data_IF_804099415938
#
_entry.id   IF_804099415938
#
_cell.length_a   1.000
_cell.length_b   1.000
_cell.length_c   1.000
_cell.angle_alpha   90.00
_cell.angle_beta   90.00
_cell.angle_gamma   90.00
#
_symmetry.space_group_name_H-M   'P 1'
#
loop_
_entity.id
_entity.type
_entity.pdbx_description
1 polymer ?
#
# COMPACT_ATOMS: atom_id res chain seq x y z
N UNK A 1 -71.46 -28.56 -14.66
CA UNK A 1 -70.52 -28.48 -13.69
C UNK A 1 -69.50 -28.65 -14.35
N UNK A 2 -68.82 -27.41 -14.58
CA UNK A 2 -67.49 -27.65 -15.25
C UNK A 2 -66.23 -27.15 -14.45
N UNK A 3 -65.38 -28.27 -14.85
CA UNK A 3 -63.97 -28.36 -13.99
C UNK A 3 -63.11 -26.85 -14.50
N UNK A 4 -62.69 -26.05 -13.14
CA UNK A 4 -61.69 -25.24 -13.74
C UNK A 4 -60.55 -25.51 -13.89
N UNK A 5 -59.66 -24.97 -14.50
CA UNK A 5 -58.31 -25.58 -15.27
C UNK A 5 -57.43 -25.32 -14.44
N UNK A 6 -56.04 -26.42 -14.65
CA UNK A 6 -54.42 -25.99 -13.65
C UNK A 6 -54.49 -25.07 -13.92
N UNK A 7 -53.86 -24.59 -12.57
CA UNK A 7 -53.17 -23.05 -12.62
C UNK A 7 -51.75 -23.36 -13.60
N UNK A 8 -51.78 -22.08 -14.48
CA UNK A 8 -49.95 -22.12 -15.09
C UNK A 8 -49.75 -21.53 -14.07
N UNK A 9 -47.99 -22.64 -13.47
CA UNK A 9 -47.07 -21.99 -12.91
C UNK A 9 -46.35 -21.74 -13.65
N UNK A 10 -46.23 -20.49 -13.27
CA UNK A 10 -45.01 -18.89 -13.62
C UNK A 10 -43.80 -19.83 -13.26
N UNK A 11 -43.08 -20.64 -14.75
CA UNK A 11 -41.44 -20.95 -14.52
C UNK A 11 -40.43 -19.46 -14.33
N UNK A 12 -39.69 -19.09 -13.51
CA UNK A 12 -38.80 -18.23 -13.78
C UNK A 12 -37.72 -18.54 -14.71
N UNK A 13 -37.45 -17.82 -16.08
CA UNK A 13 -36.43 -17.62 -16.64
C UNK A 13 -34.79 -18.44 -16.42
N UNK A 14 -34.82 -19.21 -16.69
CA UNK A 14 -33.58 -19.97 -16.62
C UNK A 14 -32.21 -19.04 -17.68
N UNK A 15 -32.00 -18.35 -17.16
CA UNK A 15 -31.06 -17.21 -17.63
C UNK A 15 -30.09 -17.27 -16.51
N UNK A 16 -28.94 -17.76 -17.15
CA UNK A 16 -27.78 -17.76 -16.78
C UNK A 16 -27.36 -15.67 -16.79
N UNK A 17 -27.55 -15.13 -16.07
CA UNK A 17 -26.75 -13.74 -16.24
C UNK A 17 -25.10 -13.86 -16.70
N UNK A 18 -24.50 -14.20 -17.23
CA UNK A 18 -23.40 -14.05 -17.76
C UNK A 18 -22.49 -12.43 -17.72
N UNK A 19 -21.94 -12.41 -16.71
CA UNK A 19 -21.47 -11.28 -16.26
C UNK A 19 -20.91 -11.01 -17.20
N UNK A 20 -20.61 -9.45 -17.68
CA UNK A 20 -20.01 -8.85 -19.07
C UNK A 20 -18.37 -9.66 -18.93
N UNK A 21 -18.02 -10.12 -20.10
CA UNK A 21 -16.21 -10.39 -19.90
C UNK A 21 -15.80 -9.68 -19.20
N UNK A 22 -15.54 -7.95 -19.34
CA UNK A 22 -14.54 -7.44 -18.70
C UNK A 22 -14.94 -7.48 -17.24
N UNK A 23 -16.06 -7.85 -16.69
CA UNK A 23 -16.54 -7.43 -14.88
C UNK A 23 -16.11 -9.19 -14.96
N UNK A 24 -15.91 -10.24 -15.49
CA UNK A 24 -14.91 -11.25 -15.01
C UNK A 24 -13.84 -11.04 -15.13
N UNK A 25 -13.37 -10.30 -16.23
CA UNK A 25 -11.68 -10.48 -16.49
C UNK A 25 -10.92 -9.05 -15.38
N UNK A 26 -12.06 -8.65 -14.93
CA UNK A 26 -11.34 -7.64 -13.76
C UNK A 26 -11.45 -7.91 -12.25
N UNK A 27 -12.96 -9.25 -12.28
CA UNK A 27 -12.85 -9.67 -10.94
C UNK A 27 -11.69 -10.68 -10.74
N UNK A 28 -11.36 -11.23 -11.76
CA UNK A 28 -10.10 -12.53 -11.81
C UNK A 28 -9.08 -11.96 -11.41
N UNK A 29 -8.67 -10.65 -12.25
CA UNK A 29 -7.43 -9.88 -12.34
C UNK A 29 -6.90 -9.29 -10.68
N UNK A 30 -7.84 -9.03 -10.30
CA UNK A 30 -8.01 -8.36 -8.77
C UNK A 30 -7.78 -9.56 -7.90
N UNK A 31 -8.38 -11.06 -7.94
CA UNK A 31 -7.91 -12.13 -7.21
C UNK A 31 -6.12 -12.58 -7.82
N UNK A 32 -5.99 -12.08 -8.99
CA UNK A 32 -4.61 -12.38 -9.12
C UNK A 32 -3.46 -11.78 -8.38
N UNK A 33 -3.85 -10.75 -7.92
CA UNK A 33 -3.23 -9.06 -7.46
C UNK A 33 -3.21 -9.71 -6.26
N UNK A 34 -4.58 -9.87 -5.46
CA UNK A 34 -4.46 -10.43 -4.24
C UNK A 34 -3.83 -11.79 -3.68
N UNK A 35 -3.39 -12.24 -4.75
CA UNK A 35 -2.81 -13.88 -5.08
C UNK A 35 -1.69 -14.16 -4.66
N UNK A 36 -1.27 -12.72 -5.37
CA UNK A 36 0.47 -12.21 -5.78
C UNK A 36 1.08 -11.86 -4.21
N UNK A 37 -0.25 -10.80 -3.52
CA UNK A 37 0.64 -10.43 -2.36
C UNK A 37 0.58 -11.40 -0.99
N UNK A 38 -0.23 -12.45 -1.35
CA UNK A 38 -0.49 -13.72 0.01
C UNK A 38 0.52 -14.44 -0.49
N UNK A 39 0.72 -14.70 -1.70
CA UNK A 39 2.33 -15.60 -1.99
C UNK A 39 3.90 -15.43 -1.51
N UNK A 40 3.76 -13.83 -2.39
CA UNK A 40 5.19 -13.23 -1.63
C UNK A 40 5.04 -13.40 -0.74
N UNK A 41 4.15 -13.08 0.27
CA UNK A 41 4.31 -12.83 2.11
C UNK A 41 4.49 -14.05 2.73
N UNK A 42 4.26 -15.24 1.98
CA UNK A 42 4.58 -16.80 2.46
C UNK A 42 5.64 -17.02 2.12
N UNK A 43 6.60 -16.85 1.04
CA UNK A 43 7.13 -17.40 0.28
C UNK A 43 8.48 -17.07 -0.52
N UNK A 44 8.42 -14.90 -0.27
CA UNK A 44 9.15 -14.33 -1.26
C UNK A 44 8.70 -14.38 -2.96
N UNK A 45 8.97 -13.41 -3.74
CA UNK A 45 9.29 -12.95 -4.65
C UNK A 45 10.13 -14.31 -5.84
N UNK A 46 10.91 -14.77 -5.35
CA UNK A 46 11.80 -15.34 -5.85
C UNK A 46 10.97 -17.06 -5.98
N UNK A 47 10.82 -17.78 -4.67
CA UNK A 47 10.20 -19.23 -5.07
C UNK A 47 9.18 -19.25 -5.55
N UNK A 48 7.58 -17.41 -5.63
CA UNK A 48 6.60 -17.40 -6.30
C UNK A 48 6.54 -17.80 -7.50
N UNK A 49 6.20 -18.98 -7.66
CA UNK A 49 5.38 -19.43 -8.92
C UNK A 49 3.95 -19.06 -9.77
N UNK A 50 4.08 -18.73 -11.24
CA UNK A 50 2.40 -18.92 -11.79
C UNK A 50 1.55 -19.85 -11.33
N UNK A 51 1.99 -21.06 -10.60
CA UNK A 51 0.69 -22.39 -10.15
C UNK A 51 0.68 -21.70 -8.85
N UNK A 52 1.37 -21.22 -8.55
CA UNK A 52 0.86 -20.85 -6.87
C UNK A 52 -0.24 -19.56 -7.39
N UNK A 53 -0.16 -18.57 -8.09
CA UNK A 53 -0.93 -17.27 -8.31
C UNK A 53 -2.11 -17.80 -8.80
N UNK A 54 -2.05 -18.86 -9.55
CA UNK A 54 -3.01 -19.07 -10.30
C UNK A 54 -3.99 -19.91 -9.36
N UNK A 55 -3.30 -21.18 -8.33
CA UNK A 55 -4.17 -22.05 -7.22
C UNK A 55 -4.55 -21.24 -5.94
N UNK A 56 -4.06 -19.99 -5.72
CA UNK A 56 -4.56 -19.08 -5.23
C UNK A 56 -5.59 -18.11 -5.38
N UNK A 57 -5.40 -17.79 -6.53
CA UNK A 57 -6.46 -16.90 -7.24
C UNK A 57 -7.61 -17.74 -7.26
N UNK A 58 -7.74 -19.13 -7.89
CA UNK A 58 -8.83 -19.93 -8.21
C UNK A 58 -8.78 -19.63 -9.73
N UNK A 59 -7.86 -18.91 -10.58
CA UNK A 59 -7.82 -19.41 -12.18
C UNK A 59 -7.45 -20.30 -13.05
N UNK A 60 -7.74 -20.23 -14.02
CA UNK A 60 -6.74 -21.24 -14.38
C UNK A 60 -5.15 -20.65 -15.34
N UNK A 61 -4.28 -21.23 -15.82
CA UNK A 61 -3.24 -20.50 -16.27
C UNK A 61 -3.48 -20.07 -17.41
N UNK A 62 -4.41 -20.54 -18.80
CA UNK A 62 -4.68 -19.98 -19.68
C UNK A 62 -5.65 -18.18 -19.22
N UNK A 63 -6.11 -18.27 -18.37
CA UNK A 63 -6.61 -16.81 -17.08
C UNK A 63 -5.56 -15.77 -17.35
N UNK A 64 -4.01 -16.86 -16.92
CA UNK A 64 -3.55 -16.12 -15.71
C UNK A 64 -2.67 -15.66 -17.29
N UNK A 65 -2.33 -16.33 -18.49
CA UNK A 65 -1.61 -15.47 -18.88
C UNK A 65 -2.71 -14.44 -20.10
N UNK A 66 -3.92 -14.62 -20.57
CA UNK A 66 -4.50 -13.35 -20.97
C UNK A 66 -4.60 -12.53 -20.18
N UNK A 67 -4.12 -12.17 -19.16
CA UNK A 67 -4.17 -11.24 -18.01
C UNK A 67 -2.45 -10.41 -17.35
N UNK A 68 -1.63 -11.29 -17.41
CA UNK A 68 -0.18 -10.96 -17.66
C UNK A 68 0.98 -11.86 -18.31
N UNK A 69 1.75 -11.46 -18.85
CA UNK A 69 2.98 -12.11 -18.98
C UNK A 69 3.69 -13.54 -18.70
N UNK A 70 3.98 -12.57 -17.39
CA UNK A 70 4.69 -13.50 -16.69
C UNK A 70 4.04 -13.14 -14.96
N UNK A 71 5.52 -13.72 -14.11
CA UNK A 71 5.24 -13.28 -12.33
C UNK A 71 5.19 -12.43 -12.23
N UNK A 72 6.31 -11.92 -13.17
CA UNK A 72 7.09 -10.59 -12.29
C UNK A 72 6.06 -9.17 -13.03
N UNK A 73 5.42 -9.25 -13.75
CA UNK A 73 4.31 -8.12 -14.44
C UNK A 73 3.16 -8.92 -13.57
N UNK A 74 2.75 -9.37 -12.98
CA UNK A 74 1.62 -9.83 -11.70
C UNK A 74 2.26 -8.99 -10.14
N UNK A 75 3.35 -9.72 -10.17
CA UNK A 75 3.97 -8.70 -9.08
C UNK A 75 3.92 -7.20 -8.89
N UNK A 76 4.77 -6.66 -10.27
CA UNK A 76 4.43 -5.26 -10.54
C UNK A 76 3.36 -4.47 -10.29
N UNK A 77 2.12 -5.31 -10.52
CA UNK A 77 0.73 -4.75 -10.92
C UNK A 77 -0.27 -4.80 -9.34
N UNK A 78 0.18 -6.13 -8.93
CA UNK A 78 0.06 -5.79 -7.23
C UNK A 78 0.70 -4.62 -6.21
N UNK A 79 2.28 -4.23 -6.33
CA UNK A 79 3.11 -3.46 -5.80
C UNK A 79 1.85 -2.04 -6.32
N UNK A 80 1.96 -1.90 -7.46
CA UNK A 80 1.46 -0.10 -7.75
C UNK A 80 0.04 -0.12 -6.93
N UNK A 81 -1.21 -1.23 -7.17
CA UNK A 81 -2.23 -1.49 -6.24
C UNK A 81 -1.57 -1.01 -5.03
N UNK A 82 -0.76 -1.32 -4.25
CA UNK A 82 -0.78 -1.63 -3.03
C UNK A 82 -0.31 0.34 -2.26
N UNK A 83 0.80 0.85 -3.21
CA UNK A 83 1.03 1.70 -3.59
C UNK A 83 0.55 2.93 -3.60
N UNK A 84 -0.72 2.49 -4.82
CA UNK A 84 -2.10 3.64 -4.68
C UNK A 84 -2.56 3.37 -3.93
N UNK A 85 -2.68 2.48 -3.15
CA UNK A 85 -3.81 2.83 -1.66
C UNK A 85 -3.05 3.52 -0.52
N UNK A 86 -1.79 3.11 -0.34
CA UNK A 86 -1.09 3.78 0.31
C UNK A 86 -0.96 5.26 0.21
N UNK A 87 -0.69 5.48 -0.90
CA UNK A 87 -0.43 7.20 -0.94
C UNK A 87 -1.98 8.17 -0.97
N UNK A 88 -2.81 7.62 -1.78
CA UNK A 88 -4.30 7.86 -1.13
C UNK A 88 -4.36 7.77 -0.10
N UNK A 89 -4.33 7.28 0.99
CA UNK A 89 -4.81 7.33 2.44
C UNK A 89 -3.57 8.32 3.15
N UNK A 90 -2.50 8.37 2.69
CA UNK A 90 -1.26 9.50 3.36
C UNK A 90 -1.72 10.65 2.89
N UNK A 91 -1.90 10.52 1.46
CA UNK A 91 -2.18 12.01 1.00
C UNK A 91 -3.58 12.55 1.71
N UNK A 92 -4.73 12.09 2.12
CA UNK A 92 -5.90 12.22 2.69
C UNK A 92 -5.80 12.68 3.80
N UNK A 93 -5.21 11.95 4.15
CA UNK A 93 -4.64 12.29 5.64
C UNK A 93 -4.02 13.83 6.14
N UNK A 94 -2.94 13.59 5.23
CA UNK A 94 -1.72 14.92 4.96
C UNK A 94 -2.97 15.95 4.90
N UNK A 95 -3.64 16.31 3.57
CA UNK A 95 -5.38 17.20 3.40
C UNK A 95 -5.89 17.47 4.78
N UNK A 96 -6.10 16.85 5.84
CA UNK A 96 -6.95 16.94 6.41
C UNK A 96 -6.82 18.22 7.38
N UNK A 97 -5.07 18.46 7.61
CA UNK A 97 -4.55 19.25 8.65
C UNK A 97 -4.30 20.45 7.82
N UNK A 98 -3.58 21.49 8.66
CA UNK A 98 -3.47 22.59 8.29
C UNK A 98 -1.89 23.52 8.71
N UNK A 99 -1.01 22.86 9.74
CA UNK A 99 0.24 23.05 9.78
C UNK A 99 0.86 21.81 9.35
N UNK A 100 1.87 22.46 9.22
CA UNK A 100 3.27 21.36 8.61
C UNK A 100 3.40 19.76 9.62
N UNK A 101 3.63 20.18 10.56
CA UNK A 101 3.68 19.29 11.97
C UNK A 101 2.26 17.98 11.68
N UNK A 102 1.44 19.05 12.20
CA UNK A 102 0.27 18.17 11.96
C UNK A 102 -0.22 17.14 10.98
N UNK A 103 -0.14 18.08 9.55
CA UNK A 103 -0.23 17.22 8.06
C UNK A 103 0.68 15.74 8.12
N UNK A 104 2.13 15.85 8.72
CA UNK A 104 3.02 14.73 8.48
C UNK A 104 2.46 13.99 9.68
N UNK A 105 2.65 14.67 10.97
CA UNK A 105 1.90 13.48 11.94
C UNK A 105 0.31 12.50 11.35
N UNK A 106 -0.64 13.30 10.68
CA UNK A 106 -1.74 12.63 10.36
C UNK A 106 -1.45 11.97 9.82
N UNK A 107 -0.20 12.29 8.66
CA UNK A 107 0.21 10.82 7.05
C UNK A 107 0.77 9.51 7.86
N UNK A 108 1.52 10.20 8.47
CA UNK A 108 2.51 8.59 9.34
C UNK A 108 1.65 8.13 10.16
N UNK A 109 0.30 8.81 10.57
CA UNK A 109 -0.54 7.91 11.40
C UNK A 109 -1.10 6.97 10.23
N UNK A 110 -1.89 7.43 9.48
CA UNK A 110 -2.45 6.97 8.11
C UNK A 110 -1.43 5.67 7.45
N UNK A 111 -0.12 5.89 7.22
CA UNK A 111 0.81 4.94 6.88
C UNK A 111 0.85 4.16 8.16
N UNK A 112 0.86 4.56 9.35
CA UNK A 112 1.30 3.29 10.69
C UNK A 112 0.50 2.12 10.98
N UNK A 113 -0.92 2.84 10.71
CA UNK A 113 -1.87 2.19 10.71
C UNK A 113 -3.02 1.45 9.81
N UNK A 114 -2.67 1.84 8.50
CA UNK A 114 -2.68 1.09 7.01
C UNK A 114 -1.29 -0.34 7.18
N UNK A 115 -0.61 -0.31 7.57
CA UNK A 115 0.34 -1.21 7.19
C UNK A 115 0.49 -2.29 8.28
N UNK A 116 -0.07 -1.94 9.65
CA UNK A 116 -0.29 -2.58 10.85
C UNK A 116 -1.56 -3.49 10.30
N UNK A 117 -2.56 -2.67 9.54
CA UNK A 117 -3.76 -3.74 9.64
C UNK A 117 -3.65 -4.45 8.17
N UNK A 118 -2.75 -4.29 7.36
CA UNK A 118 -2.93 -4.88 6.11
C UNK A 118 -1.18 -5.50 5.74
N UNK A 119 -0.61 -6.09 6.89
CA UNK A 119 0.89 -6.88 6.82
C UNK A 119 1.76 -7.44 5.55
N UNK A 120 0.59 -8.60 5.35
CA UNK A 120 1.03 -8.54 3.95
C UNK A 120 1.41 -8.17 2.91
N UNK A 121 0.29 -6.92 2.26
CA UNK A 121 0.66 -5.48 1.66
C UNK A 121 2.02 -4.40 2.26
N UNK A 122 2.43 -4.60 3.45
CA UNK A 122 3.20 -4.06 3.88
C UNK A 122 4.56 -4.62 3.49
N UNK A 123 4.85 -5.85 3.72
CA UNK A 123 5.62 -6.66 4.13
C UNK A 123 5.93 -6.39 1.74
N UNK A 124 5.30 -6.74 0.76
CA UNK A 124 5.14 -6.48 -0.40
C UNK A 124 6.01 -5.23 -0.85
N UNK A 125 5.15 -4.33 -0.38
CA UNK A 125 5.48 -3.03 -0.35
C UNK A 125 6.86 -2.15 -0.09
N UNK A 126 7.65 -2.69 1.26
CA UNK A 126 8.69 -1.92 1.44
C UNK A 126 9.95 -3.12 1.94
N UNK A 127 9.59 -4.46 1.84
CA UNK A 127 10.83 -5.66 2.25
C UNK A 127 10.82 -6.32 0.59
N UNK A 128 9.49 -7.02 0.59
CA UNK A 128 9.70 -7.82 -0.85
C UNK A 128 9.97 -6.87 -1.96
N UNK A 129 9.62 -6.06 -2.86
CA UNK A 129 10.08 -4.67 -3.48
C UNK A 129 11.60 -4.86 -4.05
N UNK A 130 12.32 -5.01 -2.56
CA UNK A 130 14.14 -4.96 -2.24
C UNK A 130 14.26 -6.16 -3.43
N UNK A 131 13.96 -7.48 -3.11
CA UNK A 131 14.44 -8.40 -4.01
C UNK A 131 13.76 -9.23 -5.36
N UNK A 132 12.83 -8.14 -5.76
CA UNK A 132 11.52 -8.20 -6.91
C UNK A 132 12.47 -7.56 -7.98
N UNK A 133 13.76 -7.59 -8.04
CA UNK A 133 14.43 -7.16 -9.29
C UNK A 133 14.82 -5.92 -9.83
N UNK A 134 15.41 -5.25 -11.05
CA UNK A 134 15.44 -3.93 -11.32
C UNK A 134 14.26 -2.81 -11.26
N UNK A 135 13.14 -3.76 -11.96
CA UNK A 135 11.61 -2.84 -12.34
C UNK A 135 10.97 -2.79 -11.16
N UNK A 136 11.03 -3.79 -10.29
CA UNK A 136 10.10 -3.52 -8.68
C UNK A 136 11.25 -2.32 -8.25
N UNK A 137 12.28 -2.35 -7.96
CA UNK A 137 12.97 -1.48 -7.39
C UNK A 137 13.24 0.28 -8.10
N UNK A 138 12.84 0.75 -9.20
CA UNK A 138 12.10 1.59 -9.88
C UNK A 138 10.89 2.23 -9.61
N UNK A 139 10.17 1.26 -9.13
CA UNK A 139 8.77 1.40 -8.70
C UNK A 139 8.75 2.10 -7.63
N UNK A 140 9.15 1.23 -6.67
CA UNK A 140 9.96 1.90 -5.01
C UNK A 140 10.12 2.87 -5.41
N UNK A 141 11.61 3.63 -6.05
CA UNK A 141 11.67 4.61 -6.00
C UNK A 141 11.16 5.67 -6.47
N UNK A 142 9.94 5.87 -7.23
CA UNK A 142 9.16 6.08 -8.00
C UNK A 142 7.85 6.35 -6.72
N UNK A 143 7.18 5.44 -6.08
CA UNK A 143 6.42 5.54 -4.65
C UNK A 143 6.99 6.60 -3.94
N UNK A 144 8.57 6.48 -3.94
CA UNK A 144 9.14 7.82 -2.76
C UNK A 144 9.54 8.92 -3.21
N UNK A 145 9.24 9.33 -4.48
CA UNK A 145 9.22 10.57 -5.49
C UNK A 145 7.60 11.04 -4.94
N UNK A 146 7.05 10.28 -5.33
CA UNK A 146 5.57 10.85 -5.26
C UNK A 146 4.94 11.31 -3.64
N UNK A 147 5.79 10.68 -2.12
CA UNK A 147 5.94 11.45 -1.27
C UNK A 147 6.73 12.41 -1.11
N UNK A 148 7.85 13.08 -1.33
CA UNK A 148 8.53 13.98 -1.28
C UNK A 148 8.49 15.18 -1.15
N UNK A 149 7.64 15.40 -1.82
CA UNK A 149 6.34 16.77 -1.84
C UNK A 149 6.21 17.11 -0.51
N UNK A 150 5.79 16.33 0.68
CA UNK A 150 5.34 16.17 1.32
C UNK A 150 6.44 16.73 2.90
N UNK A 151 7.08 16.41 2.48
CA UNK A 151 8.90 16.82 2.97
C UNK A 151 9.24 17.71 3.28
N UNK A 152 9.00 17.94 1.66
CA UNK A 152 9.63 19.12 1.29
C UNK A 152 9.35 20.73 1.87
N UNK A 153 7.81 20.22 1.52
CA UNK A 153 7.02 21.40 2.23
C UNK A 153 7.71 21.67 3.69
N UNK A 154 8.12 21.18 4.65
CA UNK A 154 8.86 21.89 5.82
C UNK A 154 9.99 22.75 5.88
N UNK A 155 10.67 22.66 4.76
CA UNK A 155 11.53 24.06 4.21
C UNK A 155 10.96 25.09 4.16
N UNK A 156 9.97 25.39 3.69
CA UNK A 156 9.12 26.47 3.60
C UNK A 156 8.73 26.85 5.35
N UNK A 157 8.06 26.13 5.81
CA UNK A 157 7.71 25.74 7.16
C UNK A 157 8.84 26.23 8.33
N UNK A 158 10.44 25.51 8.30
CA UNK A 158 11.32 25.51 8.93
C UNK A 158 12.23 26.85 9.00
N UNK A 159 12.48 28.14 10.28
CA UNK A 159 13.47 28.94 9.95
C UNK A 159 14.84 28.70 9.54
N UNK A 160 15.02 28.72 8.32
CA UNK A 160 16.21 28.43 7.54
C UNK A 160 16.17 27.59 6.59
N UNK A 161 14.84 26.77 6.55
CA UNK A 161 15.10 25.34 5.84
C UNK A 161 15.36 25.67 4.22
N UNK A 162 15.55 26.64 3.54
CA UNK A 162 15.51 26.72 2.52
C UNK A 162 17.48 26.53 2.48
N UNK A 163 17.88 26.47 3.64
CA UNK A 163 19.59 26.35 3.95
C UNK A 163 19.74 24.96 4.08
N UNK A 164 18.80 24.08 3.95
CA UNK A 164 18.94 22.05 3.95
C UNK A 164 19.30 21.76 2.95
N UNK A 165 20.43 20.46 3.12
CA UNK A 165 20.93 19.67 2.31
C UNK A 165 20.08 19.49 1.11
N UNK A 166 19.96 19.39 -0.30
CA UNK A 166 19.12 18.69 -1.09
C UNK A 166 18.47 17.28 -1.01
N UNK A 167 19.04 16.38 -0.10
CA UNK A 167 18.65 15.18 0.42
C UNK A 167 17.99 14.96 1.36
N UNK A 168 18.03 16.36 1.98
CA UNK A 168 16.91 16.35 3.86
C UNK A 168 15.80 15.26 3.72
N UNK A 169 14.78 15.33 2.62
CA UNK A 169 13.94 15.07 2.19
C UNK A 169 13.90 13.43 2.64
N UNK A 170 14.93 13.38 1.06
CA UNK A 170 15.28 11.77 0.92
C UNK A 170 15.95 10.89 2.46
N UNK A 171 16.46 11.51 2.77
CA UNK A 171 16.74 11.07 4.75
C UNK A 171 15.67 10.89 5.20
N UNK A 172 15.57 11.50 5.60
CA UNK A 172 14.32 11.18 6.31
C UNK A 172 13.28 10.30 5.78
N UNK A 173 12.62 10.36 4.89
CA UNK A 173 11.49 8.94 4.29
C UNK A 173 12.44 7.76 4.58
N UNK A 174 13.72 8.04 4.09
CA UNK A 174 14.47 7.00 4.47
C UNK A 174 14.69 5.91 5.49
N UNK A 175 14.84 6.91 6.78
CA UNK A 175 14.78 6.71 8.09
C UNK A 175 13.63 6.29 8.46
N UNK A 176 12.59 6.94 8.25
CA UNK A 176 11.33 6.32 8.42
C UNK A 176 10.58 4.98 7.62
N UNK A 177 11.17 4.78 6.54
CA UNK A 177 10.43 3.26 5.67
C UNK A 177 11.51 2.64 6.31
N UNK A 178 13.15 2.48 6.64
CA UNK A 178 14.02 1.42 7.47
C UNK A 178 13.29 1.30 8.56
N UNK A 179 13.14 1.87 9.39
CA UNK A 179 12.71 1.23 10.92
C UNK A 179 11.51 0.77 10.42
N UNK A 180 10.24 1.04 9.89
CA UNK A 180 9.29 0.43 9.35
C UNK A 180 9.26 -1.40 8.86
N UNK A 181 10.57 -0.99 7.80
CA UNK A 181 10.91 -2.57 6.88
C UNK A 181 11.57 -3.33 8.03
N UNK A 182 12.35 -2.69 9.07
CA UNK A 182 12.98 -3.22 10.08
C UNK A 182 12.11 -4.58 11.14
N UNK A 183 10.61 -3.85 11.41
CA UNK A 183 9.48 -4.12 12.35
C UNK A 183 9.08 -5.09 11.36
N UNK A 184 8.51 -5.43 10.57
CA UNK A 184 7.92 -6.17 9.37
C UNK A 184 9.03 -6.68 9.22
N UNK A 185 10.46 -7.37 8.84
CA UNK A 185 11.24 -8.33 8.98
C UNK A 185 11.01 -9.46 9.70
N UNK A 186 11.14 -8.14 11.19
CA UNK A 186 10.99 -9.10 12.64
C UNK A 186 9.49 -9.52 12.69
N UNK A 187 8.68 -9.48 12.25
CA UNK A 187 7.15 -10.03 12.56
C UNK A 187 6.27 -9.13 13.38
N UNK A 188 6.39 -7.80 13.60
CA UNK A 188 6.22 -7.29 14.33
C UNK A 188 4.84 -6.49 13.91
N UNK A 189 4.32 -6.43 12.71
CA UNK A 189 3.45 -5.41 12.05
C UNK A 189 2.47 -4.56 13.06
N UNK A 190 2.03 -5.23 13.46
CA UNK A 190 1.05 -4.66 14.74
C UNK A 190 1.70 -3.76 15.74
N UNK A 191 2.87 -3.62 15.96
CA UNK A 191 3.55 -2.54 16.42
C UNK A 191 3.77 -1.38 16.09
N UNK A 192 3.57 -2.17 14.90
CA UNK A 192 4.23 -0.37 14.19
C UNK A 192 3.14 0.90 14.23
N UNK A 193 1.94 0.92 14.76
CA UNK A 193 1.49 2.05 15.34
C UNK A 193 2.23 2.61 16.52
N UNK A 194 2.78 2.17 17.53
CA UNK A 194 3.63 2.62 18.62
C UNK A 194 5.10 3.47 17.95
N UNK A 195 5.24 3.47 17.05
CA UNK A 195 6.65 3.86 16.41
C UNK A 195 6.22 5.77 15.96
N UNK A 196 4.55 5.67 16.45
CA UNK A 196 4.72 6.99 15.66
C UNK A 196 5.52 8.06 16.53
N UNK A 197 5.67 8.17 17.78
CA UNK A 197 6.56 9.70 18.20
C UNK A 197 7.72 9.05 17.41
N UNK A 198 8.12 8.10 17.34
CA UNK A 198 9.64 7.99 16.89
C UNK A 198 9.78 8.81 15.36
N UNK A 199 8.74 8.04 14.50
CA UNK A 199 8.60 8.55 12.95
C UNK A 199 8.27 10.02 12.60
N UNK A 200 7.60 10.51 13.46
CA UNK A 200 7.59 11.90 13.82
C UNK A 200 8.69 12.63 13.78
N UNK A 201 9.76 12.57 14.90
CA UNK A 201 10.53 12.94 15.94
C UNK A 201 11.20 12.95 14.43
N UNK A 202 11.75 12.01 13.74
CA UNK A 202 12.83 11.62 12.76
C UNK A 202 12.36 12.54 11.33
N UNK A 203 10.72 12.75 11.52
CA UNK A 203 10.65 13.56 10.42
C UNK A 203 10.66 15.26 10.37
N UNK A 204 10.46 15.53 11.40
CA UNK A 204 10.47 17.07 11.88
C UNK A 204 11.92 17.53 12.59
N UNK A 205 12.73 16.22 12.72
CA UNK A 205 14.13 17.23 12.96
C UNK A 205 15.33 17.92 12.23
N UNK A 206 15.18 17.35 10.89
CA UNK A 206 16.11 17.94 10.19
C UNK A 206 15.52 19.42 9.28
N UNK A 207 14.21 19.42 9.68
CA UNK A 207 13.59 20.86 9.80
C UNK A 207 13.14 21.89 10.59
N UNK A 208 13.41 21.48 12.23
CA UNK A 208 13.05 22.19 12.84
C UNK A 208 13.77 22.05 14.09
N UNK A 209 14.70 21.21 14.14
CA UNK A 209 15.60 21.10 14.88
C UNK A 209 14.97 20.25 16.24
N UNK A 210 16.09 19.28 17.34
CA UNK A 210 15.34 18.64 18.04
C UNK A 210 14.64 18.83 19.20
N UNK A 211 14.82 20.08 20.12
CA UNK A 211 13.85 20.52 20.82
C UNK A 211 12.59 21.28 20.29
N UNK A 212 12.83 21.48 19.27
CA UNK A 212 11.20 21.93 18.62
C UNK A 212 10.61 20.63 18.26
N UNK A 213 11.09 19.77 17.29
CA UNK A 213 10.68 18.66 17.61
C UNK A 213 9.92 17.41 18.38
N UNK A 214 10.48 17.54 19.56
CA UNK A 214 10.63 16.95 20.88
C UNK A 214 9.25 16.94 21.34
N UNK A 215 9.12 19.10 21.44
CA UNK A 215 7.72 19.72 21.82
C UNK A 215 6.66 19.61 20.65
N UNK A 216 6.67 19.20 19.99
CA UNK A 216 5.84 18.82 18.57
C UNK A 216 5.50 17.46 18.90
N UNK A 217 6.42 16.76 19.12
CA UNK A 217 5.81 15.24 19.07
C UNK A 217 4.98 14.57 20.43
N UNK A 218 5.30 15.52 21.76
CA UNK A 218 4.50 15.34 22.96
C UNK A 218 3.09 16.38 22.48
N UNK A 219 2.87 17.64 21.98
CA UNK A 219 1.65 17.53 21.87
C UNK A 219 0.55 17.18 21.04
N UNK A 220 1.08 16.23 20.01
CA UNK A 220 0.52 15.15 19.17
C UNK A 220 0.26 14.08 19.48
N UNK A 221 0.66 13.55 20.52
CA UNK A 221 1.03 12.30 21.12
C UNK A 221 0.13 12.30 22.53
N UNK A 222 -0.54 13.52 23.18
CA UNK A 222 -1.46 13.81 23.82
C UNK A 222 -2.69 13.71 24.13
#
# INVERSE_FOLDING_TARGET
>A
VERAGAGDRWRPPRGRHRLPAEVVARSQRERLLDAAIRVVAEKGFGAMTISDLTREAGVSRTTFYELFEDKEQCFLAAYDNAVELMVRRVLAAYESERSWPDRAAAALTALLELLASEPELARLSLVDVGNAGPAAQRRYRNAIQRLTPLFEEGRDFAPGGRGLPANTSRMAIGSVTGLIADELVAGRAEQLPGLLSDVVFATLVPYIGPDAAAREVERLTR
#
